data_IF_863153576324
#
_entry.id   IF_863153576324
#
_cell.length_a   1.000
_cell.length_b   1.000
_cell.length_c   1.000
_cell.angle_alpha   90.00
_cell.angle_beta   90.00
_cell.angle_gamma   90.00
#
_symmetry.space_group_name_H-M   'P 1'
#
loop_
_entity.id
_entity.type
_entity.pdbx_description
1 polymer ?
#
# COMPACT_ATOMS: atom_id res chain seq x y z
N UNK A 1 -34.19 -69.13 -1.36
CA UNK A 1 -33.02 -69.06 -1.72
C UNK A 1 -32.72 -67.97 -1.59
N UNK A 2 -32.03 -67.55 0.16
CA UNK A 2 -30.64 -66.92 -0.02
C UNK A 2 -30.55 -65.72 -0.47
N UNK A 3 -30.27 -64.55 0.57
CA UNK A 3 -29.86 -64.15 2.01
C UNK A 3 -29.32 -63.14 2.15
N UNK A 4 -30.32 -62.72 3.30
CA UNK A 4 -29.78 -60.92 3.67
C UNK A 4 -28.20 -61.02 4.45
N UNK A 5 -27.28 -60.17 3.84
CA UNK A 5 -26.30 -60.30 4.48
C UNK A 5 -26.49 -59.24 5.86
N UNK A 6 -26.45 -59.80 7.21
CA UNK A 6 -26.06 -59.19 8.31
C UNK A 6 -24.70 -58.89 8.20
N UNK A 7 -24.47 -57.01 8.19
CA UNK A 7 -22.97 -56.84 8.44
C UNK A 7 -23.37 -56.55 9.81
N UNK A 8 -22.35 -57.30 10.62
CA UNK A 8 -21.81 -57.28 12.35
C UNK A 8 -21.31 -56.31 12.55
N UNK A 9 -21.51 -55.06 13.00
CA UNK A 9 -20.74 -54.28 14.03
C UNK A 9 -20.41 -54.48 15.01
N UNK A 10 -19.04 -55.45 14.90
CA UNK A 10 -18.35 -55.67 16.07
C UNK A 10 -17.53 -54.54 16.50
N UNK A 11 -17.35 -54.16 17.34
CA UNK A 11 -15.94 -53.08 17.65
C UNK A 11 -16.71 -51.40 18.22
N UNK A 12 -16.58 -51.14 19.81
CA UNK A 12 -16.54 -49.96 20.18
C UNK A 12 -15.54 -49.61 19.74
N UNK A 13 -15.87 -48.28 19.23
CA UNK A 13 -15.04 -46.78 19.35
C UNK A 13 -15.48 -45.30 19.41
N UNK A 14 -16.20 -45.67 20.83
CA UNK A 14 -16.87 -44.39 21.61
C UNK A 14 -15.76 -43.54 21.91
N UNK A 15 -14.36 -44.09 22.29
CA UNK A 15 -13.17 -42.87 22.65
C UNK A 15 -12.51 -42.51 21.05
N UNK A 16 -12.43 -42.67 20.19
CA UNK A 16 -11.81 -42.19 19.10
C UNK A 16 -12.57 -41.04 18.33
N UNK A 17 -13.90 -41.16 18.13
CA UNK A 17 -15.11 -40.29 17.71
C UNK A 17 -14.72 -38.76 18.39
N UNK A 18 -14.49 -38.82 19.67
CA UNK A 18 -14.78 -37.53 20.45
C UNK A 18 -13.35 -36.78 20.46
N UNK A 19 -12.09 -37.78 19.85
CA UNK A 19 -11.07 -36.35 19.85
C UNK A 19 -10.62 -35.82 18.44
N UNK A 20 -11.30 -36.60 17.96
CA UNK A 20 -11.38 -36.37 16.04
C UNK A 20 -12.57 -34.88 16.25
N UNK A 21 -13.32 -34.68 17.08
CA UNK A 21 -14.75 -33.29 17.09
C UNK A 21 -13.47 -32.11 17.75
N UNK A 22 -13.15 -32.15 18.74
CA UNK A 22 -12.16 -31.16 19.31
C UNK A 22 -10.88 -30.26 18.51
N UNK A 23 -10.56 -31.50 17.34
CA UNK A 23 -9.52 -30.43 16.51
C UNK A 23 -10.19 -29.75 15.57
N UNK A 24 -11.58 -29.46 15.53
CA UNK A 24 -11.94 -28.85 14.39
C UNK A 24 -12.14 -27.36 14.99
N UNK A 25 -12.74 -27.26 16.14
CA UNK A 25 -12.75 -25.99 16.69
C UNK A 25 -11.71 -25.05 16.86
N UNK A 26 -10.30 -25.29 15.98
CA UNK A 26 -9.18 -24.66 16.83
C UNK A 26 -8.46 -23.86 15.13
N UNK A 27 -10.03 -24.19 14.15
CA UNK A 27 -9.28 -23.17 13.01
C UNK A 27 -10.14 -21.61 12.58
N UNK A 28 -10.73 -20.66 13.64
CA UNK A 28 -11.17 -19.55 14.07
C UNK A 28 -9.94 -18.69 14.97
N UNK A 29 -8.01 -18.64 13.67
CA UNK A 29 -7.59 -17.82 14.08
C UNK A 29 -8.06 -16.43 13.36
N UNK A 30 -8.09 -15.47 13.80
CA UNK A 30 -8.71 -14.40 13.30
C UNK A 30 -7.11 -13.49 12.90
N UNK A 31 -7.16 -13.83 11.25
CA UNK A 31 -6.08 -13.90 10.36
C UNK A 31 -6.17 -12.13 10.82
N UNK A 32 -4.82 -11.51 10.51
CA UNK A 32 -4.45 -9.98 10.64
C UNK A 32 -5.38 -9.53 9.25
N UNK A 33 -6.08 -8.36 9.46
CA UNK A 33 -6.47 -7.33 8.25
C UNK A 33 -5.34 -7.26 6.58
N UNK A 34 -6.24 -7.72 5.93
CA UNK A 34 -5.41 -7.96 4.82
C UNK A 34 -4.79 -6.35 4.24
N UNK A 35 -3.29 -6.92 4.08
CA UNK A 35 -2.47 -5.57 3.30
C UNK A 35 -3.67 -5.51 1.65
N UNK A 36 -4.03 -4.41 1.19
CA UNK A 36 -4.68 -4.03 0.23
C UNK A 36 -3.59 -3.08 -0.69
N UNK A 37 -2.99 -3.59 -1.53
CA UNK A 37 -2.04 -2.67 -2.77
C UNK A 37 -2.72 -2.40 -4.01
N UNK A 38 -2.54 -1.03 -4.49
CA UNK A 38 -2.91 -0.49 -5.94
C UNK A 38 -1.56 -0.15 -6.55
N UNK A 39 -1.38 -0.69 -7.79
CA UNK A 39 -0.20 0.23 -8.93
C UNK A 39 -0.86 0.83 -10.26
N UNK A 40 -0.84 1.68 -10.36
CA UNK A 40 -0.87 2.15 -11.99
C UNK A 40 -0.08 2.82 -12.38
N UNK A 41 0.28 2.77 -13.93
CA UNK A 41 1.48 3.29 -14.64
C UNK A 41 0.47 4.07 -16.03
N UNK A 42 0.79 5.31 -16.08
CA UNK A 42 0.08 5.63 -17.56
C UNK A 42 1.00 5.33 -18.57
N UNK A 43 0.28 4.17 -19.70
CA UNK A 43 0.63 3.82 -20.43
C UNK A 43 1.39 4.45 -21.62
N UNK A 44 1.08 6.23 -21.72
CA UNK A 44 1.89 7.15 -22.62
C UNK A 44 2.93 7.25 -22.28
N UNK A 45 4.11 7.07 -20.90
CA UNK A 45 4.91 7.66 -20.54
C UNK A 45 5.85 5.90 -20.65
N UNK A 46 6.98 5.61 -21.08
CA UNK A 46 7.81 4.44 -20.60
C UNK A 46 8.60 4.52 -19.65
N UNK A 47 8.48 4.28 -18.67
CA UNK A 47 8.81 4.28 -17.32
C UNK A 47 10.20 3.46 -17.42
N UNK A 48 10.19 1.99 -18.47
CA UNK A 48 11.04 1.35 -18.64
C UNK A 48 12.86 2.44 -18.31
N UNK A 49 12.85 3.05 -19.14
CA UNK A 49 13.79 3.79 -19.20
C UNK A 49 14.47 4.68 -18.37
N UNK A 50 13.96 4.70 -17.38
CA UNK A 50 14.51 5.93 -16.07
C UNK A 50 15.88 5.37 -15.68
N UNK A 51 16.83 5.84 -14.81
CA UNK A 51 17.80 5.56 -14.54
C UNK A 51 17.91 6.47 -13.51
N UNK A 52 17.49 7.51 -13.14
CA UNK A 52 17.64 8.06 -11.97
C UNK A 52 16.47 8.81 -11.70
N UNK A 53 16.30 9.03 -10.08
CA UNK A 53 15.30 9.67 -9.14
C UNK A 53 15.73 11.08 -8.36
N UNK A 54 14.78 11.75 -7.89
CA UNK A 54 15.09 13.10 -6.92
C UNK A 54 13.69 12.91 -6.32
N UNK A 55 13.74 13.67 -5.05
CA UNK A 55 12.64 13.88 -4.65
C UNK A 55 11.44 15.03 -4.91
N UNK A 56 10.46 14.68 -5.04
CA UNK A 56 9.99 16.30 -5.41
C UNK A 56 10.10 17.48 -5.27
N UNK A 57 10.22 17.57 -4.08
CA UNK A 57 10.61 18.92 -2.62
C UNK A 57 11.14 18.34 -2.12
N UNK A 58 12.04 19.81 -1.27
CA UNK A 58 13.32 19.23 -0.24
C UNK A 58 11.86 18.43 0.84
N UNK A 59 10.90 18.49 1.24
CA UNK A 59 9.43 17.82 1.98
C UNK A 59 8.91 16.97 1.18
N UNK A 60 8.94 15.54 0.65
CA UNK A 60 8.85 15.33 -0.09
C UNK A 60 7.23 14.83 0.07
N UNK A 61 6.51 14.90 0.87
CA UNK A 61 5.43 14.76 1.90
C UNK A 61 4.77 15.79 1.49
N UNK A 62 3.60 15.02 0.78
CA UNK A 62 2.49 15.78 0.11
C UNK A 62 1.07 15.55 1.18
N UNK A 63 0.60 16.74 1.57
CA UNK A 63 -1.10 17.01 2.56
C UNK A 63 -0.84 16.91 3.64
N UNK A 64 -1.38 16.67 4.40
CA UNK A 64 -1.40 16.29 5.80
C UNK A 64 -0.25 15.25 6.58
N UNK A 65 0.13 16.19 7.33
CA UNK A 65 1.46 15.05 8.29
C UNK A 65 0.19 14.11 9.19
N UNK A 66 -0.88 14.60 9.47
CA UNK A 66 -1.66 13.88 10.27
C UNK A 66 -1.05 13.14 11.83
N UNK A 67 -0.86 12.29 11.82
CA UNK A 67 -0.32 11.99 13.31
C UNK A 67 1.08 11.24 13.22
N UNK A 68 1.99 11.75 12.20
CA UNK A 68 3.31 11.43 11.54
C UNK A 68 4.47 11.73 12.53
N UNK A 69 5.82 10.98 13.16
CA UNK A 69 6.48 11.40 13.96
C UNK A 69 7.30 11.75 12.70
N UNK A 70 8.77 12.68 13.51
CA UNK A 70 9.49 12.54 12.36
C UNK A 70 10.14 11.81 11.95
N UNK A 71 10.75 10.46 13.00
CA UNK A 71 11.33 9.00 13.56
C UNK A 71 10.41 8.08 12.12
N UNK A 72 9.34 8.36 12.20
CA UNK A 72 8.32 7.40 11.20
C UNK A 72 8.71 8.57 9.28
N UNK A 73 8.17 9.58 10.10
CA UNK A 73 8.90 10.17 8.28
C UNK A 73 9.82 9.75 7.49
N UNK A 74 10.82 9.55 8.56
CA UNK A 74 12.10 9.93 8.14
C UNK A 74 12.23 7.65 7.71
N UNK A 75 11.99 7.00 8.73
CA UNK A 75 11.74 5.55 8.00
C UNK A 75 11.31 5.58 6.46
N UNK A 76 9.90 6.23 6.52
CA UNK A 76 9.07 6.14 5.19
C UNK A 76 10.33 6.51 4.21
N UNK A 77 10.60 8.04 4.31
CA UNK A 77 11.71 8.26 2.79
C UNK A 77 12.99 7.37 2.86
N UNK A 78 13.68 6.66 4.25
CA UNK A 78 14.74 5.77 3.67
C UNK A 78 14.21 4.37 3.42
N UNK A 79 13.35 4.34 3.51
CA UNK A 79 12.40 2.78 3.04
C UNK A 79 12.13 3.00 1.45
N UNK A 80 12.12 4.19 0.89
CA UNK A 80 11.43 4.24 -0.85
C UNK A 80 12.70 4.74 -1.12
N UNK A 81 13.75 5.06 -0.29
CA UNK A 81 14.59 5.24 -1.31
C UNK A 81 16.09 4.12 -1.13
N UNK A 82 15.39 3.48 -0.38
CA UNK A 82 15.90 1.92 -0.06
C UNK A 82 15.69 1.12 -1.58
N UNK A 83 13.72 1.03 -1.65
CA UNK A 83 13.83 0.23 -2.86
C UNK A 83 14.05 0.77 -4.12
N UNK A 84 14.01 1.97 -4.44
CA UNK A 84 14.40 2.52 -5.63
C UNK A 84 15.74 2.18 -5.86
N UNK A 85 16.67 2.29 -4.95
CA UNK A 85 18.46 1.72 -5.28
C UNK A 85 18.02 0.23 -5.48
N UNK A 86 17.32 -0.41 -4.65
CA UNK A 86 17.64 -2.07 -4.81
C UNK A 86 16.22 -2.65 -5.90
N UNK A 87 16.09 -1.74 -6.60
CA UNK A 87 15.58 -1.62 -8.25
C UNK A 87 16.79 -1.12 -9.05
N UNK A 88 17.87 -0.97 -8.88
CA UNK A 88 18.66 -0.25 -9.75
C UNK A 88 19.00 1.24 -9.92
N UNK A 89 17.25 2.41 -9.50
CA UNK A 89 17.80 3.28 -9.53
C UNK A 89 18.73 4.26 -8.66
N UNK A 90 18.97 5.21 -9.33
CA UNK A 90 20.17 6.29 -8.62
C UNK A 90 19.43 7.64 -8.15
N UNK A 91 19.44 7.94 -6.89
CA UNK A 91 19.55 9.21 -6.20
C UNK A 91 20.48 10.00 -6.92
N UNK A 92 19.89 11.47 -7.89
CA UNK A 92 20.47 12.55 -8.05
C UNK A 92 19.81 13.69 -7.14
N UNK A 93 21.29 14.65 -6.80
CA UNK A 93 20.53 15.52 -6.19
C UNK A 93 19.93 16.95 -6.89
N UNK A 94 20.06 17.05 -7.98
CA UNK A 94 19.24 18.04 -8.59
C UNK A 94 18.21 16.89 -9.20
N UNK A 95 16.70 17.72 -8.79
CA UNK A 95 15.87 16.84 -9.43
C UNK A 95 15.16 17.16 -10.85
N UNK A 96 15.81 18.53 -11.43
CA UNK A 96 15.79 19.13 -12.64
C UNK A 96 16.25 17.91 -14.02
N UNK A 97 17.64 16.93 -13.17
CA UNK A 97 18.32 16.23 -13.99
C UNK A 97 17.57 14.79 -13.43
N UNK A 98 16.81 14.53 -12.67
CA UNK A 98 16.42 13.70 -12.85
C UNK A 98 15.53 13.04 -14.06
N UNK A 99 14.92 11.42 -14.14
CA UNK A 99 14.28 11.02 -14.62
C UNK A 99 12.79 11.06 -14.53
N UNK A 100 13.06 11.33 -13.07
CA UNK A 100 12.04 11.33 -12.56
C UNK A 100 11.74 11.41 -10.92
N UNK A 101 10.48 11.92 -10.67
CA UNK A 101 10.47 12.92 -9.27
C UNK A 101 9.62 11.56 -8.69
N UNK A 102 9.63 11.75 -7.08
CA UNK A 102 9.17 11.29 -6.08
C UNK A 102 8.88 12.00 -5.05
N UNK A 103 7.17 11.87 -5.00
CA UNK A 103 6.52 12.71 -3.33
C UNK A 103 5.40 11.27 -2.80
N UNK A 104 5.08 11.45 -1.74
CA UNK A 104 4.61 10.73 -0.83
C UNK A 104 3.69 11.41 -0.20
N UNK A 105 2.29 10.41 0.13
CA UNK A 105 1.23 11.19 0.79
C UNK A 105 1.23 9.70 2.09
N UNK A 106 0.79 10.51 3.02
CA UNK A 106 0.28 9.71 4.63
C UNK A 106 -1.05 9.78 4.47
N UNK A 107 -1.99 8.97 4.80
CA UNK A 107 -3.48 9.33 5.30
C UNK A 107 -4.46 9.80 3.79
N UNK A 108 -5.55 10.12 4.22
CA UNK A 108 -6.63 10.27 2.80
C UNK A 108 -6.19 11.12 1.95
N UNK A 109 -6.43 10.88 1.00
CA UNK A 109 -6.30 11.61 -0.12
C UNK A 109 -7.33 12.51 -0.96
N UNK A 110 -8.32 12.44 -0.23
CA UNK A 110 -9.43 12.47 -0.70
C UNK A 110 -9.43 14.79 -0.82
N UNK A 111 -8.25 14.98 0.24
CA UNK A 111 -8.79 16.40 0.00
C UNK A 111 -7.35 17.09 -0.57
N UNK A 112 -6.41 16.10 -1.40
CA UNK A 112 -5.36 16.12 -2.11
C UNK A 112 -5.93 16.93 -3.61
N UNK A 113 -5.80 17.64 -4.59
CA UNK A 113 -5.41 18.36 -5.31
C UNK A 113 -4.15 18.46 -6.33
N UNK A 114 -3.97 19.47 -6.99
CA UNK A 114 -3.17 19.24 -7.91
C UNK A 114 -1.92 20.59 -7.03
N UNK A 115 -2.62 21.68 -6.79
CA UNK A 115 -2.15 22.53 -6.02
C UNK A 115 -1.93 22.17 -4.48
N UNK A 116 -1.76 20.72 -3.84
CA UNK A 116 -1.54 20.05 -2.87
C UNK A 116 0.05 19.86 -3.18
N UNK A 117 0.66 20.01 -4.50
CA UNK A 117 1.97 19.68 -4.17
C UNK A 117 2.90 20.93 -4.93
N UNK A 118 4.09 20.83 -5.13
CA UNK A 118 4.92 21.72 -5.13
C UNK A 118 4.54 23.08 -6.65
N UNK A 119 4.83 23.76 -6.56
CA UNK A 119 4.10 24.81 -7.78
C UNK A 119 4.38 24.15 -9.23
N UNK A 120 6.10 23.98 -9.15
CA UNK A 120 6.60 23.68 -10.55
C UNK A 120 5.76 22.36 -11.28
N UNK A 121 5.56 21.36 -10.60
CA UNK A 121 4.97 19.86 -10.73
C UNK A 121 3.02 20.51 -10.34
N UNK A 122 3.02 21.45 -9.80
CA UNK A 122 1.02 21.26 -10.26
C UNK A 122 0.67 22.13 -11.01
N UNK A 123 1.74 23.41 -11.56
CA UNK A 123 1.19 24.10 -12.83
C UNK A 123 1.74 23.75 -13.70
N UNK A 124 0.88 23.51 -14.90
CA UNK A 124 1.43 22.84 -16.39
C UNK A 124 2.08 21.41 -16.42
N UNK A 125 1.59 20.70 -15.14
CA UNK A 125 1.71 19.02 -15.48
C UNK A 125 0.95 18.47 -15.67
N UNK A 126 0.74 17.40 -16.31
CA UNK A 126 -0.67 16.61 -16.31
C UNK A 126 -0.74 15.21 -15.49
N UNK A 127 -2.02 15.29 -15.21
CA UNK A 127 -2.30 14.53 -14.26
C UNK A 127 -3.03 13.48 -14.41
N UNK A 128 -3.76 13.48 -15.32
CA UNK A 128 -4.21 12.04 -16.30
C UNK A 128 -5.52 11.64 -15.24
N UNK A 129 -6.24 12.68 -14.98
CA UNK A 129 -7.30 12.79 -14.31
C UNK A 129 -7.89 11.06 -13.81
N UNK A 130 -8.62 10.63 -15.41
CA UNK A 130 -8.86 9.15 -14.92
C UNK A 130 -8.09 8.01 -14.25
N UNK A 131 -6.72 8.12 -14.17
CA UNK A 131 -5.72 7.59 -13.43
C UNK A 131 -5.61 7.67 -11.87
N UNK A 132 -6.07 9.25 -11.47
CA UNK A 132 -5.57 9.64 -10.70
C UNK A 132 -6.76 9.34 -9.30
N UNK A 133 -7.85 9.18 -10.13
CA UNK A 133 -9.54 9.18 -9.50
C UNK A 133 -9.60 8.33 -8.13
N UNK A 134 -8.89 6.79 -8.99
CA UNK A 134 -9.55 5.47 -8.28
C UNK A 134 -8.50 5.23 -7.01
N UNK A 135 -7.21 6.01 -7.39
CA UNK A 135 -6.14 5.98 -5.99
C UNK A 135 -6.61 7.03 -4.87
N UNK A 136 -7.14 8.19 -5.02
CA UNK A 136 -8.02 8.59 -4.18
C UNK A 136 -8.97 7.75 -2.95
N UNK A 137 -9.46 6.91 -3.82
CA UNK A 137 -10.86 6.22 -3.47
C UNK A 137 -10.37 4.46 -3.04
N UNK A 138 -9.55 5.00 -2.75
CA UNK A 138 -8.59 2.82 -2.08
C UNK A 138 -9.52 2.83 -0.82
N UNK A 139 -10.79 3.55 -0.36
CA UNK A 139 -12.04 2.82 0.36
C UNK A 139 -13.74 3.40 0.06
N UNK A 140 -14.21 3.76 -1.33
CA UNK A 140 -15.55 4.13 -1.47
C UNK A 140 -15.85 2.62 -1.37
N UNK A 141 -15.48 2.12 -1.89
CA UNK A 141 -16.23 1.05 -2.14
C UNK A 141 -17.29 0.05 -1.02
N UNK A 142 -16.88 0.18 0.56
CA UNK A 142 -17.21 -0.23 1.38
C UNK A 142 -17.32 0.36 3.30
N UNK A 143 -17.65 1.85 3.54
CA UNK A 143 -17.55 2.46 4.55
C UNK A 143 -19.09 3.19 4.39
N UNK A 144 -19.91 2.33 4.88
CA UNK A 144 -21.42 2.91 5.98
C UNK A 144 -20.87 3.68 6.87
N UNK A 145 -21.15 4.99 6.69
CA UNK A 145 -20.43 5.98 7.77
C UNK A 145 -21.13 6.05 9.17
N UNK A 146 -20.24 5.47 9.67
CA UNK A 146 -20.28 5.51 11.60
C UNK A 146 -19.55 6.28 12.03
N UNK A 147 -20.44 7.24 12.76
CA UNK A 147 -19.61 7.81 13.27
C UNK A 147 -18.21 8.36 14.41
N UNK A 148 -17.31 9.08 14.11
CA UNK A 148 -16.49 9.75 15.01
C UNK A 148 -15.38 9.42 15.75
N UNK A 149 -14.20 9.07 15.61
CA UNK A 149 -12.74 8.40 15.89
C UNK A 149 -11.94 7.28 14.98
N UNK A 150 -13.06 6.50 14.93
CA UNK A 150 -12.71 5.04 14.38
C UNK A 150 -11.91 5.34 12.39
N UNK A 151 -13.47 6.37 11.75
CA UNK A 151 -12.66 6.60 10.75
C UNK A 151 -11.43 7.44 10.61
N UNK A 152 -11.37 7.89 11.12
CA UNK A 152 -9.83 8.98 11.25
C UNK A 152 -8.75 8.59 11.54
N UNK A 153 -9.03 7.31 12.29
CA UNK A 153 -7.60 6.18 12.26
C UNK A 153 -7.61 5.67 11.02
N UNK A 154 -8.77 5.13 10.27
CA UNK A 154 -8.05 4.02 9.19
C UNK A 154 -7.94 4.92 8.30
N UNK A 155 -8.35 5.86 8.15
CA UNK A 155 -7.64 7.11 7.26
C UNK A 155 -5.94 7.48 7.01
N UNK A 156 -5.71 7.16 8.33
CA UNK A 156 -3.78 7.57 8.25
C UNK A 156 -3.34 6.14 8.49
N UNK A 157 -3.83 4.97 7.61
CA UNK A 157 -3.03 3.40 7.65
C UNK A 157 -2.86 3.24 6.31
N UNK A 158 -2.66 4.62 5.32
CA UNK A 158 -2.46 4.27 4.08
C UNK A 158 -1.26 5.30 3.59
N UNK A 159 -0.65 4.80 2.99
CA UNK A 159 0.58 5.48 2.12
C UNK A 159 0.48 5.16 0.31
N UNK A 160 0.73 6.79 0.03
CA UNK A 160 0.64 6.52 -1.17
C UNK A 160 2.13 6.67 -1.85
N UNK A 161 2.31 6.85 -2.92
CA UNK A 161 3.36 7.15 -3.28
C UNK A 161 3.74 7.81 -5.09
N UNK A 162 3.25 8.34 -5.61
CA UNK A 162 3.53 9.15 -7.00
C UNK A 162 4.54 9.46 -7.37
N UNK A 163 4.84 8.95 -8.66
CA UNK A 163 6.22 9.24 -9.50
C UNK A 163 5.83 10.28 -10.87
N UNK A 164 6.09 10.96 -11.06
CA UNK A 164 6.22 12.15 -12.13
C UNK A 164 7.57 11.91 -13.00
N UNK A 165 6.93 12.20 -14.25
CA UNK A 165 8.00 12.28 -15.32
C UNK A 165 8.05 13.29 -15.72
N UNK A 166 9.94 13.60 -15.19
CA UNK A 166 10.53 15.08 -15.30
C UNK A 166 10.61 15.85 -16.79
N UNK A 167 10.54 15.08 -17.64
CA UNK A 167 10.79 15.34 -18.93
C UNK A 167 9.54 15.60 -20.37
N UNK A 168 8.66 14.66 -19.63
CA UNK A 168 6.96 14.79 -19.90
C UNK A 168 6.07 15.66 -19.39
N UNK A 169 6.92 15.85 -17.90
CA UNK A 169 5.96 16.78 -16.83
C UNK A 169 4.55 16.36 -16.75
N UNK A 170 4.38 14.55 -16.56
CA UNK A 170 3.19 13.91 -16.25
C UNK A 170 3.67 13.25 -14.84
N UNK A 171 2.74 13.11 -14.34
CA UNK A 171 2.30 11.96 -13.32
C UNK A 171 2.07 10.60 -14.34
N UNK A 172 3.31 9.52 -14.19
CA UNK A 172 3.66 8.15 -14.90
C UNK A 172 3.62 6.87 -14.11
N UNK A 173 3.25 7.14 -12.99
CA UNK A 173 3.30 5.84 -12.30
C UNK A 173 2.61 6.64 -10.68
N UNK A 174 1.76 5.39 -10.43
CA UNK A 174 1.15 5.52 -8.64
C UNK A 174 1.25 4.38 -8.06
N UNK A 175 1.30 4.25 -6.93
CA UNK A 175 1.65 3.02 -6.30
C UNK A 175 0.90 3.45 -4.73
N UNK A 176 -0.15 3.12 -4.18
CA UNK A 176 -0.79 2.69 -2.96
C UNK A 176 -0.85 1.54 -1.88
N UNK A 177 -0.62 1.65 -0.63
CA UNK A 177 -1.06 0.32 0.30
C UNK A 177 -2.10 1.14 1.36
N UNK A 178 -3.00 0.12 1.64
CA UNK A 178 -3.65 0.67 3.19
C UNK A 178 -4.08 -0.92 3.79
N UNK A 179 -3.62 -0.74 4.95
CA UNK A 179 -4.05 -2.05 5.96
C UNK A 179 -4.45 -1.28 7.27
N UNK A 180 -5.73 -2.03 7.77
CA UNK A 180 -6.15 -1.96 9.28
C UNK A 180 -5.00 -2.25 10.07
N UNK A 181 -4.80 -1.09 10.95
CA UNK A 181 -4.10 -1.91 12.23
C UNK A 181 -4.60 -2.33 13.20
N UNK A 182 -4.09 -3.07 13.48
CA UNK A 182 -4.29 -3.53 15.25
C UNK A 182 -3.80 -2.58 16.32
N UNK A 183 -4.25 -2.97 17.66
CA UNK A 183 -3.53 -1.84 18.41
C UNK A 183 -2.51 -2.42 18.84
N UNK A 184 -1.42 -3.66 18.57
CA UNK A 184 -0.44 -3.21 18.90
C UNK A 184 0.52 -2.44 18.26
N UNK A 185 0.08 -2.84 16.62
CA UNK A 185 0.69 -1.91 15.55
C UNK A 185 0.28 -1.03 15.33
N UNK A 186 -0.56 -0.22 15.61
CA UNK A 186 -0.60 1.15 16.37
C UNK A 186 0.37 1.88 17.37
N UNK A 187 1.09 1.01 18.58
CA UNK A 187 1.92 1.28 19.38
C UNK A 187 3.43 1.54 18.68
N UNK A 188 3.55 0.71 18.03
CA UNK A 188 4.82 -0.12 17.02
C UNK A 188 4.78 -0.21 15.44
N UNK A 189 4.57 0.96 15.03
CA UNK A 189 4.23 1.14 13.38
C UNK A 189 5.13 0.70 12.63
N UNK A 190 6.92 0.94 13.36
CA UNK A 190 7.93 0.54 12.22
C UNK A 190 8.03 -0.07 11.49
N UNK A 191 7.40 -1.70 11.48
CA UNK A 191 7.64 -2.89 11.10
C UNK A 191 6.32 -2.57 9.58
N UNK A 192 5.47 -2.44 10.09
CA UNK A 192 4.52 -1.75 9.16
C UNK A 192 4.76 -0.96 8.33
N UNK A 193 4.95 0.54 8.57
CA UNK A 193 5.80 1.37 7.66
C UNK A 193 7.22 0.87 6.66
N UNK A 194 7.69 -0.33 7.33
CA UNK A 194 8.48 -0.97 5.94
C UNK A 194 7.88 -1.46 4.81
N UNK A 195 7.28 -2.68 5.51
CA UNK A 195 6.27 -3.83 4.68
C UNK A 195 5.36 -3.02 3.59
N UNK A 196 4.67 -2.16 3.97
CA UNK A 196 4.20 -1.58 3.18
C UNK A 196 4.49 -0.80 2.16
N UNK A 197 5.80 -0.17 2.56
CA UNK A 197 6.38 0.59 1.40
C UNK A 197 6.62 -0.22 0.38
N UNK A 198 7.53 -1.47 0.92
CA UNK A 198 8.03 -2.05 0.09
C UNK A 198 6.58 -3.37 -0.56
N UNK A 199 5.68 -3.45 -0.31
CA UNK A 199 4.19 -3.87 -0.98
C UNK A 199 4.20 -2.76 -2.10
N UNK A 200 4.19 -1.54 -1.62
CA UNK A 200 3.78 -0.65 -3.08
C UNK A 200 4.52 -0.29 -3.86
N UNK A 201 6.14 -1.14 -4.06
CA UNK A 201 6.96 -1.19 -4.95
C UNK A 201 6.85 -2.44 -5.53
N UNK A 202 6.96 -3.57 -4.76
CA UNK A 202 7.18 -4.82 -6.24
C UNK A 202 6.61 -4.87 -6.99
N UNK A 203 5.35 -3.81 -7.81
CA UNK A 203 4.65 -3.95 -8.75
C UNK A 203 5.54 -3.05 -9.99
N UNK A 204 6.34 -1.83 -9.35
CA UNK A 204 7.07 -0.61 -10.01
C UNK A 204 8.63 -1.84 -10.78
N UNK A 205 8.90 -1.55 -12.07
CA UNK A 205 9.38 -2.25 -12.49
C UNK A 205 10.94 -1.42 -11.88
N UNK A 206 12.16 -3.11 -12.34
CA UNK A 206 13.41 -2.79 -11.91
C UNK A 206 14.03 -2.11 -13.24
N UNK A 207 15.05 -1.54 -12.70
CA UNK A 207 15.93 -0.74 -14.19
C UNK A 207 16.55 -1.72 -15.03
N UNK A 208 16.49 -1.61 -16.22
CA UNK A 208 16.90 -2.53 -17.19
C UNK A 208 18.31 -2.17 -17.59
#
# INVERSE_FOLDING_TARGET
MRGLKTISLSGKPTKVALVTLVLLVAACTSSPPPLTTVARHNPAIDITQYQTFAWIAEDPLVGSRGLLTDRNKKRIEDNIVANLQAKGYQMVANRDEADFVVSYTRGSRRTLTKASYPETYSAGWSWNEPYYADVRDMRADRVEYSSTSTASVYIENSIAVDIFDVRARELSWQGAAHKELTAEERKNPAEFLVKVVDDIFKPFPDRQ
#
